data_IF_937874253118
#
_entry.id   IF_937874253118
#
_cell.length_a   1.000
_cell.length_b   1.000
_cell.length_c   1.000
_cell.angle_alpha   90.00
_cell.angle_beta   90.00
_cell.angle_gamma   90.00
#
_symmetry.space_group_name_H-M   'P 1'
#
loop_
_entity.id
_entity.type
_entity.pdbx_description
1 polymer ?
#
# COMPACT_ATOMS: atom_id res chain seq x y z
N UNK A 1 -15.73 -1.18 0.87
CA UNK A 1 -14.82 -0.74 0.06
C UNK A 1 -15.00 0.38 -0.69
N UNK A 2 -14.42 1.69 -0.62
CA UNK A 2 -14.66 2.88 -1.65
C UNK A 2 -13.67 3.26 -2.33
N UNK A 3 -12.75 3.42 -3.18
CA UNK A 3 -11.71 4.34 -3.96
C UNK A 3 -11.38 5.43 -3.80
N UNK A 4 -10.64 6.34 -3.05
CA UNK A 4 -10.77 7.45 -2.87
C UNK A 4 -9.23 7.57 -3.16
N UNK A 5 -9.27 8.56 -4.06
CA UNK A 5 -8.64 9.33 -5.25
C UNK A 5 -7.93 10.86 -4.46
N UNK A 6 -6.57 10.66 -3.23
CA UNK A 6 -6.28 12.03 -3.57
C UNK A 6 -4.99 11.99 -4.12
N UNK A 7 -4.69 13.25 -4.82
CA UNK A 7 -3.57 13.34 -5.56
C UNK A 7 -2.40 12.67 -4.87
N UNK A 8 -1.82 11.48 -5.01
CA UNK A 8 -0.44 11.17 -4.84
C UNK A 8 0.32 12.41 -5.18
N UNK A 9 1.05 13.15 -4.12
CA UNK A 9 2.45 13.64 -4.86
C UNK A 9 3.25 12.90 -5.85
N UNK A 10 3.33 12.32 -6.79
CA UNK A 10 3.95 11.88 -7.37
C UNK A 10 5.50 12.36 -7.80
N UNK A 11 6.22 12.43 -6.58
CA UNK A 11 7.74 13.15 -7.06
C UNK A 11 7.48 14.28 -6.97
N UNK A 12 8.37 14.95 -6.00
CA UNK A 12 8.66 16.52 -5.94
C UNK A 12 9.29 17.08 -7.07
N UNK A 13 8.48 18.16 -7.18
CA UNK A 13 8.66 18.96 -8.11
C UNK A 13 7.56 20.58 -8.19
N UNK A 14 8.27 21.42 -7.16
CA UNK A 14 7.59 22.68 -6.60
C UNK A 14 6.73 22.46 -5.85
N UNK A 15 7.03 22.49 -4.12
CA UNK A 15 6.64 23.78 -3.64
C UNK A 15 6.69 25.18 -4.45
N UNK A 16 5.91 25.38 -4.60
CA UNK A 16 5.84 27.37 -4.58
C UNK A 16 4.64 27.58 -3.84
N UNK A 17 5.00 28.30 -2.64
CA UNK A 17 4.12 29.21 -1.93
C UNK A 17 3.94 30.43 -2.90
N UNK A 18 2.97 31.09 -3.56
CA UNK A 18 3.04 32.44 -3.99
C UNK A 18 2.74 33.11 -3.05
N UNK A 19 3.93 33.81 -2.54
CA UNK A 19 4.64 35.02 -2.22
C UNK A 19 4.72 35.81 -3.33
N UNK A 20 4.18 37.05 -3.85
CA UNK A 20 3.90 38.58 -4.71
C UNK A 20 5.30 38.87 -3.96
N UNK A 21 6.63 39.03 -5.17
CA UNK A 21 7.16 40.17 -4.94
C UNK A 21 7.62 40.75 -6.05
N UNK A 22 6.99 42.35 -6.43
CA UNK A 22 7.68 42.86 -7.34
C UNK A 22 9.39 43.05 -7.48
N UNK A 23 9.97 43.23 -8.76
CA UNK A 23 11.09 43.53 -9.18
C UNK A 23 12.28 43.03 -9.74
N UNK A 24 12.32 43.11 -11.03
CA UNK A 24 13.27 43.45 -11.82
C UNK A 24 14.44 42.84 -12.14
N UNK A 25 14.64 41.61 -12.83
CA UNK A 25 16.32 41.20 -14.14
C UNK A 25 17.35 42.33 -14.13
N UNK A 26 18.43 42.52 -14.04
CA UNK A 26 19.44 41.02 -15.29
C UNK A 26 20.45 40.85 -14.31
N UNK A 27 21.58 40.21 -15.21
CA UNK A 27 21.97 39.19 -16.26
C UNK A 27 23.10 38.21 -15.49
N UNK A 28 23.24 37.69 -16.41
CA UNK A 28 24.56 36.47 -16.81
C UNK A 28 25.85 36.99 -16.79
N UNK A 29 26.90 36.42 -16.63
CA UNK A 29 27.83 35.24 -17.08
C UNK A 29 28.13 33.99 -16.84
N UNK A 30 29.24 33.61 -17.14
CA UNK A 30 29.22 32.93 -17.89
C UNK A 30 29.99 31.41 -17.63
N UNK A 31 30.47 30.42 -18.57
CA UNK A 31 31.30 28.85 -18.40
C UNK A 31 32.48 29.58 -19.06
N UNK A 32 33.41 28.44 -18.53
CA UNK A 32 34.06 27.56 -20.07
C UNK A 32 34.33 26.25 -18.68
N UNK A 33 34.31 25.21 -19.58
CA UNK A 33 34.90 23.98 -19.63
C UNK A 33 36.14 23.51 -19.27
N UNK A 34 36.89 22.72 -19.28
CA UNK A 34 38.07 21.71 -19.31
C UNK A 34 38.29 20.54 -18.72
N UNK A 35 38.74 20.02 -19.70
CA UNK A 35 38.48 18.69 -20.19
C UNK A 35 40.11 17.67 -19.89
N UNK A 36 39.88 16.20 -19.68
CA UNK A 36 41.00 15.01 -19.30
C UNK A 36 42.25 15.29 -19.54
N UNK A 37 42.77 13.80 -18.24
CA UNK A 37 43.73 13.05 -18.53
C UNK A 37 43.48 11.71 -18.02
N UNK A 38 44.11 11.06 -18.73
CA UNK A 38 43.90 8.91 -18.59
C UNK A 38 44.85 8.21 -17.89
N UNK A 39 44.37 7.60 -17.73
CA UNK A 39 45.06 5.89 -17.27
C UNK A 39 46.27 5.74 -16.41
N UNK A 40 46.68 4.90 -15.76
CA UNK A 40 45.98 3.41 -16.25
C UNK A 40 46.12 2.28 -14.64
N UNK A 41 45.13 1.66 -14.99
CA UNK A 41 45.01 0.26 -14.37
C UNK A 41 46.06 -0.65 -15.31
N UNK A 42 46.57 -1.88 -13.77
CA UNK A 42 47.35 -2.96 -14.53
C UNK A 42 46.64 -4.26 -14.46
N UNK A 43 46.69 -4.80 -15.16
CA UNK A 43 46.57 -6.34 -15.65
C UNK A 43 47.04 -7.07 -14.27
N UNK A 44 45.86 -8.73 -14.20
CA UNK A 44 46.52 -9.79 -13.79
C UNK A 44 44.92 -10.25 -13.54
N UNK A 45 44.59 -11.95 -14.48
CA UNK A 45 45.55 -13.27 -14.36
C UNK A 45 44.37 -13.95 -14.26
N UNK A 46 44.28 -15.01 -15.46
CA UNK A 46 43.46 -15.64 -15.48
C UNK A 46 43.59 -17.26 -14.49
N UNK A 47 42.81 -18.28 -14.30
CA UNK A 47 42.66 -19.48 -14.80
C UNK A 47 41.46 -20.29 -13.76
N UNK A 48 40.54 -20.35 -14.80
CA UNK A 48 40.59 -21.62 -15.28
C UNK A 48 39.56 -22.88 -14.01
N UNK A 49 38.26 -23.50 -14.97
CA UNK A 49 37.66 -24.36 -14.98
C UNK A 49 38.29 -25.69 -14.22
N UNK A 50 37.55 -26.39 -13.56
CA UNK A 50 37.78 -27.90 -12.99
C UNK A 50 36.57 -28.44 -12.62
N UNK A 51 35.40 -28.98 -13.38
CA UNK A 51 34.48 -29.80 -13.72
C UNK A 51 35.45 -31.52 -13.21
N UNK A 52 34.48 -31.71 -12.25
CA UNK A 52 34.94 -33.52 -12.22
C UNK A 52 33.45 -33.78 -11.63
N UNK A 53 32.32 -34.28 -12.27
CA UNK A 53 31.55 -35.24 -12.18
C UNK A 53 32.08 -36.72 -11.93
N UNK A 54 31.75 -37.57 -10.91
CA UNK A 54 31.88 -38.80 -11.17
C UNK A 54 30.89 -38.91 -9.90
N UNK A 55 29.79 -40.14 -10.38
CA UNK A 55 28.66 -40.52 -9.37
C UNK A 55 29.26 -41.58 -8.36
N UNK A 56 28.85 -42.06 -7.76
CA UNK A 56 28.41 -42.87 -6.11
C UNK A 56 28.30 -42.72 -5.05
N UNK A 57 26.39 -42.93 -5.35
CA UNK A 57 25.83 -43.49 -3.72
C UNK A 57 24.56 -44.18 -4.04
N UNK A 58 24.84 -45.54 -3.92
CA UNK A 58 24.01 -46.18 -3.66
C UNK A 58 23.56 -46.10 -2.40
N UNK A 59 22.37 -45.23 -2.14
CA UNK A 59 21.50 -45.54 -1.16
C UNK A 59 20.30 -47.12 -1.07
N UNK A 60 21.42 -47.37 0.45
CA UNK A 60 20.63 -48.36 1.13
C UNK A 60 18.89 -48.16 0.84
N UNK A 61 18.10 -49.13 0.74
CA UNK A 61 16.73 -49.31 0.64
C UNK A 61 16.58 -49.12 2.00
N UNK A 62 15.31 -48.26 2.72
CA UNK A 62 14.98 -48.12 4.00
C UNK A 62 14.32 -49.67 4.92
N UNK A 63 14.72 -49.75 5.87
CA UNK A 63 14.15 -51.14 6.62
C UNK A 63 12.74 -51.15 6.28
N UNK A 64 11.68 -52.51 6.22
CA UNK A 64 10.39 -52.64 6.36
C UNK A 64 10.01 -51.79 7.53
N UNK A 65 9.01 -51.13 7.19
CA UNK A 65 8.21 -51.13 8.33
C UNK A 65 7.66 -51.44 9.24
N UNK A 66 7.40 -51.64 10.39
CA UNK A 66 7.03 -52.33 11.67
C UNK A 66 5.61 -52.94 11.30
N UNK A 67 5.17 -54.16 10.76
CA UNK A 67 3.56 -54.85 10.60
C UNK A 67 2.91 -53.82 11.49
N UNK A 68 1.67 -53.17 11.15
CA UNK A 68 0.79 -52.71 11.73
C UNK A 68 -0.27 -53.60 11.99
N UNK A 69 -0.79 -53.69 13.85
CA UNK A 69 -1.32 -54.49 14.14
C UNK A 69 -3.27 -54.92 13.84
N UNK A 70 -3.10 -55.46 13.03
CA UNK A 70 -5.12 -56.05 12.86
C UNK A 70 -5.90 -54.89 14.03
N UNK A 71 -6.68 -54.14 13.67
CA UNK A 71 -7.64 -53.75 14.75
C UNK A 71 -7.11 -51.92 15.23
N UNK A 72 -6.19 -51.32 14.69
CA UNK A 72 -6.17 -49.99 15.01
C UNK A 72 -7.00 -48.89 13.71
N UNK A 73 -8.26 -48.75 14.00
CA UNK A 73 -8.56 -47.96 12.94
C UNK A 73 -7.58 -46.89 13.24
N UNK A 74 -7.24 -46.05 11.75
CA UNK A 74 -6.15 -44.73 11.98
C UNK A 74 -7.79 -43.78 12.29
N UNK A 75 -7.52 -43.09 13.11
CA UNK A 75 -8.66 -41.98 13.24
C UNK A 75 -8.48 -40.85 12.30
N UNK A 76 -9.62 -41.22 11.64
CA UNK A 76 -9.62 -39.96 10.62
C UNK A 76 -9.47 -38.55 10.61
N UNK A 77 -9.68 -37.64 9.95
CA UNK A 77 -10.35 -36.33 10.13
C UNK A 77 -11.75 -36.55 10.16
N UNK A 78 -12.58 -37.49 9.63
CA UNK A 78 -14.15 -37.37 9.99
C UNK A 78 -14.28 -37.49 11.32
N UNK A 79 -13.60 -38.71 12.42
CA UNK A 79 -13.95 -38.83 13.46
C UNK A 79 -13.54 -37.94 14.54
N UNK A 80 -13.20 -36.91 14.15
CA UNK A 80 -13.39 -35.94 15.49
C UNK A 80 -14.75 -34.90 15.59
N UNK A 81 -15.11 -34.78 16.74
CA UNK A 81 -16.19 -33.69 17.02
C UNK A 81 -16.04 -32.27 16.89
N UNK A 82 -17.38 -31.78 16.14
CA UNK A 82 -17.19 -30.22 15.81
C UNK A 82 -16.71 -29.61 17.10
N UNK A 83 -16.66 -29.85 18.31
CA UNK A 83 -15.90 -29.43 19.53
C UNK A 83 -14.49 -29.54 19.92
N UNK A 84 -13.96 -30.51 19.67
CA UNK A 84 -12.86 -30.75 19.13
C UNK A 84 -12.07 -30.10 18.08
N UNK A 85 -12.67 -30.01 16.61
CA UNK A 85 -12.30 -29.39 16.07
C UNK A 85 -12.38 -27.94 16.21
N UNK A 86 -13.33 -27.10 16.67
CA UNK A 86 -13.36 -25.82 17.14
C UNK A 86 -12.34 -25.49 18.38
N UNK A 87 -12.00 -26.53 19.08
CA UNK A 87 -10.68 -26.13 20.56
C UNK A 87 -9.22 -26.33 19.44
N UNK A 88 -9.26 -27.03 18.37
CA UNK A 88 -8.06 -27.32 17.67
C UNK A 88 -7.58 -25.92 16.88
N UNK A 89 -9.18 -25.57 16.04
CA UNK A 89 -8.81 -23.96 15.07
C UNK A 89 -8.38 -23.08 16.15
N UNK A 90 -9.16 -22.49 17.31
CA UNK A 90 -8.88 -21.35 18.14
C UNK A 90 -7.33 -21.12 18.36
N UNK A 91 -6.44 -22.19 18.26
CA UNK A 91 -5.09 -22.60 18.72
C UNK A 91 -4.56 -21.94 17.68
N UNK A 92 -4.52 -22.18 16.06
CA UNK A 92 -3.92 -22.08 15.03
C UNK A 92 -3.88 -20.80 14.95
N UNK A 93 -2.74 -20.29 14.04
CA UNK A 93 -2.55 -18.91 14.02
C UNK A 93 -4.02 -18.37 12.62
N UNK A 94 -3.75 -17.54 12.37
CA UNK A 94 -5.04 -16.97 11.00
C UNK A 94 -4.28 -17.54 10.21
N UNK A 95 -3.28 -17.44 9.81
CA UNK A 95 -2.75 -17.91 8.71
C UNK A 95 -3.25 -19.55 8.27
N UNK A 96 -2.64 -20.54 8.99
CA UNK A 96 -2.61 -21.63 9.75
C UNK A 96 -4.42 -22.04 9.49
N UNK A 97 -5.34 -21.13 10.14
CA UNK A 97 -6.71 -21.29 10.19
C UNK A 97 -7.17 -20.97 8.61
N UNK A 98 -6.74 -20.14 8.16
CA UNK A 98 -7.03 -19.61 6.71
C UNK A 98 -6.59 -20.96 5.53
N UNK A 99 -5.29 -21.70 5.87
CA UNK A 99 -5.24 -23.27 5.18
C UNK A 99 -6.35 -23.67 5.73
N UNK A 100 -6.51 -24.13 6.83
CA UNK A 100 -7.16 -25.42 7.41
C UNK A 100 -8.91 -25.32 6.95
N UNK A 101 -9.39 -23.60 6.85
CA UNK A 101 -10.89 -23.34 6.00
C UNK A 101 -10.72 -23.47 4.50
N UNK A 102 -9.73 -23.43 3.92
CA UNK A 102 -9.86 -24.10 2.91
C UNK A 102 -9.33 -25.06 2.42
N UNK A 103 -9.30 -26.33 3.24
CA UNK A 103 -8.82 -27.41 2.77
C UNK A 103 -10.07 -28.08 2.31
N UNK A 104 -11.17 -28.58 3.53
CA UNK A 104 -12.57 -28.81 2.97
C UNK A 104 -13.76 -27.72 3.35
N UNK A 105 -15.19 -28.19 2.97
CA UNK A 105 -16.09 -27.43 4.08
C UNK A 105 -16.66 -27.75 5.17
N UNK A 106 -16.12 -29.07 5.42
CA UNK A 106 -16.24 -28.90 7.20
C UNK A 106 -15.68 -28.53 7.72
N UNK A 107 -14.17 -28.03 7.76
CA UNK A 107 -12.99 -26.82 8.51
C UNK A 107 -13.37 -25.84 7.99
N UNK A 108 -14.01 -25.28 7.02
CA UNK A 108 -14.43 -23.52 6.48
C UNK A 108 -15.60 -23.15 7.37
N UNK A 109 -16.34 -24.06 7.77
CA UNK A 109 -17.73 -24.05 8.76
C UNK A 109 -17.00 -23.93 10.24
N UNK A 110 -16.23 -24.75 10.73
CA UNK A 110 -15.54 -24.74 11.92
C UNK A 110 -15.33 -23.54 12.16
N UNK A 111 -13.86 -22.57 10.84
CA UNK A 111 -12.94 -22.35 11.33
C UNK A 111 -13.65 -20.62 11.15
N UNK A 112 -15.04 -20.20 10.43
CA UNK A 112 -15.70 -19.30 10.35
C UNK A 112 -16.44 -19.00 11.99
N UNK A 113 -16.68 -19.95 12.68
CA UNK A 113 -16.80 -19.53 14.39
C UNK A 113 -15.75 -18.85 14.60
N UNK A 114 -14.27 -19.75 14.81
CA UNK A 114 -12.72 -19.32 15.56
C UNK A 114 -12.22 -18.30 14.63
N UNK A 115 -12.51 -18.02 13.30
CA UNK A 115 -11.91 -16.75 12.77
C UNK A 115 -12.09 -15.27 13.34
N UNK A 116 -11.24 -14.16 13.41
CA UNK A 116 -11.96 -13.16 13.51
C UNK A 116 -12.65 -12.41 12.18
N UNK A 117 -13.86 -11.41 12.88
CA UNK A 117 -14.89 -11.04 11.70
C UNK A 117 -14.13 -10.11 11.02
N UNK A 118 -12.95 -9.97 11.11
CA UNK A 118 -12.20 -8.71 10.35
C UNK A 118 -10.69 -9.22 9.70
N UNK A 119 -10.21 -8.37 8.42
CA UNK A 119 -9.02 -9.47 7.74
C UNK A 119 -8.00 -8.54 9.09
N UNK A 120 -7.27 -10.33 9.35
CA UNK A 120 -6.12 -9.87 10.20
C UNK A 120 -4.85 -9.03 9.32
N UNK A 121 -4.29 -7.91 9.97
CA UNK A 121 -3.11 -6.97 10.06
C UNK A 121 -2.11 -7.92 10.20
N UNK A 122 -1.06 -7.85 9.70
CA UNK A 122 0.08 -8.51 9.48
C UNK A 122 1.44 -7.66 9.92
N UNK A 123 1.30 -6.51 9.32
CA UNK A 123 2.52 -5.40 8.72
C UNK A 123 2.03 -4.65 8.45
N UNK A 124 2.85 -3.65 7.48
CA UNK A 124 3.41 -2.77 6.96
C UNK A 124 4.35 -2.87 5.79
N UNK A 125 4.12 -2.36 4.57
CA UNK A 125 4.93 -2.44 3.46
C UNK A 125 4.98 -0.92 3.15
N UNK A 126 6.53 -0.77 3.15
CA UNK A 126 7.04 0.52 2.16
C UNK A 126 7.97 0.77 1.33
N UNK A 127 8.40 1.52 0.89
CA UNK A 127 10.17 2.05 0.29
C UNK A 127 10.64 2.89 0.83
N UNK A 128 12.07 2.23 1.67
CA UNK A 128 12.69 3.07 2.54
C UNK A 128 13.22 3.84 1.97
N UNK A 129 13.93 4.97 3.15
CA UNK A 129 14.52 5.87 2.26
C UNK A 129 15.72 6.22 3.19
N UNK A 130 16.61 7.14 2.56
CA UNK A 130 17.69 7.52 3.08
C UNK A 130 17.01 9.19 4.03
N UNK A 131 18.37 9.38 5.20
CA UNK A 131 17.99 10.76 5.74
C UNK A 131 17.78 11.67 4.71
N UNK A 132 16.30 12.52 5.16
CA UNK A 132 16.53 13.46 4.62
C UNK A 132 16.94 14.65 5.57
N UNK A 133 17.82 15.47 4.81
CA UNK A 133 18.40 17.24 5.54
C UNK A 133 17.25 17.95 5.74
N UNK A 134 17.44 18.68 6.55
CA UNK A 134 16.44 20.18 7.39
C UNK A 134 16.46 21.01 6.13
N UNK A 135 15.53 21.51 5.71
CA UNK A 135 15.71 22.85 5.39
C UNK A 135 16.76 23.72 5.02
N UNK A 136 17.22 24.59 4.37
CA UNK A 136 16.99 24.58 2.82
C UNK A 136 17.80 23.87 2.00
N UNK A 137 18.59 22.51 2.70
CA UNK A 137 19.72 21.75 1.57
C UNK A 137 18.82 20.94 1.04
N UNK A 138 18.98 21.13 -0.19
CA UNK A 138 18.61 20.08 -1.48
C UNK A 138 19.14 18.71 -1.25
N UNK A 139 18.48 17.79 -0.57
CA UNK A 139 18.46 16.28 -0.37
C UNK A 139 17.54 15.60 0.09
N UNK A 140 16.44 15.36 -1.15
CA UNK A 140 15.53 14.10 -0.35
C UNK A 140 16.83 13.16 -1.68
N UNK A 141 16.89 12.11 -1.24
CA UNK A 141 17.31 10.77 -1.81
C UNK A 141 16.17 10.56 -2.91
N UNK A 142 17.00 10.68 -3.88
CA UNK A 142 16.16 10.53 -4.96
C UNK A 142 16.58 8.43 -5.26
N UNK A 143 17.23 8.17 -4.87
CA UNK A 143 17.54 6.49 -4.86
C UNK A 143 15.73 5.73 -4.09
N UNK A 144 15.59 5.08 -5.11
CA UNK A 144 14.19 4.34 -5.35
C UNK A 144 14.09 3.05 -5.06
N UNK A 145 14.26 2.75 -3.15
CA UNK A 145 14.70 1.55 -2.99
C UNK A 145 13.73 0.65 -3.06
N UNK A 146 13.77 -0.82 -3.12
CA UNK A 146 12.70 -1.86 -2.94
C UNK A 146 11.89 -1.66 -1.84
N UNK A 147 10.75 -2.38 -2.57
CA UNK A 147 9.82 -2.37 -1.20
C UNK A 147 10.10 -3.90 -0.29
N UNK A 148 9.94 -2.85 1.53
CA UNK A 148 10.28 -4.07 2.17
C UNK A 148 9.04 -4.26 3.27
N UNK A 149 9.02 -5.36 4.25
CA UNK A 149 7.63 -5.57 4.43
C UNK A 149 8.05 -5.66 6.35
N UNK A 150 7.61 -4.62 7.18
CA UNK A 150 7.93 -4.79 8.49
C UNK A 150 6.77 -6.17 9.50
N UNK A 151 7.04 -6.28 9.89
CA UNK A 151 5.66 -7.47 10.98
C UNK A 151 4.75 -6.19 12.00
N UNK A 152 3.71 -6.40 12.22
CA UNK A 152 2.92 -5.81 13.14
C UNK A 152 3.79 -6.24 14.93
N UNK A 153 3.97 -7.22 14.77
CA UNK A 153 4.44 -8.25 16.33
C UNK A 153 5.44 -9.70 15.76
N UNK A 154 5.89 -9.88 16.85
CA UNK A 154 7.07 -11.20 16.77
C UNK A 154 6.14 -12.60 16.47
N UNK A 155 4.38 -12.30 16.66
CA UNK A 155 3.90 -13.17 16.05
C UNK A 155 3.84 -13.40 14.57
N UNK A 156 3.58 -11.81 13.80
CA UNK A 156 3.24 -11.84 12.38
C UNK A 156 4.36 -12.60 11.47
N UNK A 157 4.15 -13.01 10.52
CA UNK A 157 4.48 -13.63 9.53
C UNK A 157 5.64 -12.11 9.03
N UNK A 158 7.32 -12.56 8.82
CA UNK A 158 8.11 -12.22 7.54
C UNK A 158 7.85 -12.03 6.27
N UNK A 159 7.24 -11.51 5.50
CA UNK A 159 6.80 -10.89 4.41
C UNK A 159 7.67 -10.73 3.30
N UNK A 160 7.71 -11.27 2.04
CA UNK A 160 8.63 -10.82 1.35
C UNK A 160 7.95 -10.78 -0.35
N UNK A 161 8.03 -9.99 -1.12
CA UNK A 161 7.74 -9.85 -2.29
C UNK A 161 8.80 -10.87 -3.79
N UNK A 162 9.51 -11.92 -3.05
CA UNK A 162 10.11 -12.73 -3.75
C UNK A 162 11.02 -12.37 -5.02
N UNK A 163 11.10 -11.31 -5.20
CA UNK A 163 11.76 -10.21 -6.17
C UNK A 163 13.27 -9.87 -6.08
N UNK A 164 13.80 -10.31 -7.35
CA UNK A 164 15.15 -10.11 -7.64
C UNK A 164 15.50 -8.61 -7.05
N UNK A 165 16.73 -8.32 -6.65
CA UNK A 165 17.00 -6.91 -6.65
C UNK A 165 17.07 -5.92 -7.64
N UNK A 166 17.60 -6.48 -8.87
CA UNK A 166 17.36 -5.59 -9.93
C UNK A 166 15.63 -5.48 -10.42
N UNK A 167 14.88 -6.65 -10.54
CA UNK A 167 13.54 -6.52 -11.00
C UNK A 167 12.69 -5.68 -9.98
N UNK A 168 13.04 -5.11 -8.48
CA UNK A 168 12.56 -4.91 -7.88
C UNK A 168 12.67 -3.15 -7.73
N UNK A 169 14.08 -2.52 -8.00
CA UNK A 169 14.23 -1.91 -8.50
C UNK A 169 13.17 -1.05 -9.60
N UNK A 170 13.25 0.16 -9.02
CA UNK A 170 12.19 0.52 -10.23
C UNK A 170 10.72 0.22 -10.01
N UNK A 171 10.14 -0.53 -8.76
CA UNK A 171 8.74 -1.10 -8.83
C UNK A 171 8.40 -0.05 -7.95
N UNK A 172 7.20 0.54 -7.95
CA UNK A 172 6.12 1.50 -6.80
C UNK A 172 4.89 0.74 -6.47
N UNK A 173 5.15 0.59 -5.07
CA UNK A 173 3.57 0.26 -4.67
C UNK A 173 2.65 1.14 -5.08
N UNK A 174 1.39 0.61 -5.89
CA UNK A 174 0.11 1.17 -5.90
C UNK A 174 -0.40 1.02 -4.87
N UNK A 175 -1.07 -0.56 -4.37
CA UNK A 175 -2.08 -0.53 -3.70
C UNK A 175 -1.53 -1.97 -3.09
N UNK A 176 -2.34 -2.15 -2.06
CA UNK A 176 -2.05 -3.41 -1.21
C UNK A 176 -3.40 -3.85 -0.53
N UNK A 177 -4.05 -4.30 -1.01
CA UNK A 177 -5.59 -4.51 -0.46
C UNK A 177 -5.81 -6.23 -0.80
N UNK A 178 -6.84 -6.98 -0.04
CA UNK A 178 -7.77 -8.26 -0.33
C UNK A 178 -6.23 -9.04 -0.11
N UNK A 179 -5.07 -8.63 0.56
CA UNK A 179 -3.86 -9.84 0.35
C UNK A 179 -3.26 -9.77 -0.84
N UNK A 180 -3.09 -8.69 -1.48
CA UNK A 180 -2.41 -8.46 -2.72
C UNK A 180 -1.07 -7.30 -2.55
N UNK A 181 -0.21 -7.04 -3.36
CA UNK A 181 0.25 -5.79 -3.90
C UNK A 181 0.63 -5.67 -5.08
N UNK A 182 0.21 -4.56 -5.46
CA UNK A 182 0.22 -3.83 -7.08
C UNK A 182 1.30 -3.04 -7.20
N UNK A 183 1.74 -3.45 -8.19
CA UNK A 183 3.38 -2.46 -8.20
C UNK A 183 3.31 -2.15 -9.46
N UNK A 184 3.62 -0.57 -9.85
CA UNK A 184 4.03 -0.43 -11.24
C UNK A 184 5.42 -0.01 -11.09
N UNK A 185 6.33 0.04 -12.38
CA UNK A 185 7.56 0.51 -12.83
C UNK A 185 7.29 1.74 -12.56
N UNK A 186 8.18 2.68 -12.18
CA UNK A 186 8.81 3.96 -11.72
C UNK A 186 10.39 4.69 -12.16
N UNK A 187 10.17 5.43 -13.40
CA UNK A 187 9.29 6.23 -13.86
C UNK A 187 8.43 5.74 -14.93
N UNK A 188 7.10 6.19 -14.60
CA UNK A 188 5.77 5.52 -15.87
C UNK A 188 6.25 6.16 -17.19
N UNK A 189 6.01 5.99 -18.06
CA UNK A 189 5.70 6.20 -19.68
C UNK A 189 4.98 7.24 -19.78
N UNK A 190 4.52 8.34 -20.25
CA UNK A 190 3.13 8.47 -19.77
C UNK A 190 2.24 8.46 -21.29
N UNK A 191 2.75 7.68 -21.96
CA UNK A 191 1.63 7.73 -23.12
C UNK A 191 1.20 6.56 -23.10
N UNK A 192 1.44 5.41 -22.24
CA UNK A 192 0.57 4.16 -22.32
C UNK A 192 0.25 4.17 -20.69
N UNK A 193 -1.01 2.63 -20.77
CA UNK A 193 -1.15 2.37 -19.72
C UNK A 193 -0.36 1.79 -19.03
N UNK A 194 -0.17 1.71 -17.94
CA UNK A 194 1.16 0.43 -17.54
C UNK A 194 0.82 -1.31 -17.36
N UNK A 195 1.53 -1.61 -17.43
CA UNK A 195 1.58 -3.09 -16.76
C UNK A 195 1.56 -3.29 -15.33
N UNK A 196 1.00 -3.84 -14.74
CA UNK A 196 0.78 -4.32 -13.64
C UNK A 196 1.20 -5.64 -12.83
N UNK A 197 2.39 -5.27 -11.56
CA UNK A 197 2.87 -6.42 -11.23
C UNK A 197 1.99 -6.68 -9.96
N UNK A 198 1.48 -7.85 -9.75
CA UNK A 198 0.63 -8.11 -8.48
C UNK A 198 0.93 -9.20 -8.05
N UNK A 199 1.38 -9.43 -6.86
CA UNK A 199 1.93 -10.22 -5.58
C UNK A 199 0.90 -10.74 -4.72
N UNK A 200 1.17 -11.69 -4.42
CA UNK A 200 0.16 -12.24 -2.77
C UNK A 200 1.89 -12.93 -2.26
N UNK A 201 1.92 -11.57 -1.28
CA UNK A 201 3.11 -12.41 -0.23
C UNK A 201 3.09 -13.44 0.53
N UNK A 202 1.44 -13.67 0.84
CA UNK A 202 1.12 -15.11 1.60
C UNK A 202 1.60 -16.22 1.35
N UNK A 203 1.37 -16.33 -0.36
CA UNK A 203 1.77 -17.53 -1.58
C UNK A 203 2.65 -17.63 -2.00
N UNK A 204 3.44 -16.04 -2.09
CA UNK A 204 4.52 -15.90 -2.59
C UNK A 204 4.46 -15.88 -4.63
N UNK A 205 2.85 -15.77 -5.17
CA UNK A 205 1.96 -15.80 -6.03
C UNK A 205 2.27 -15.43 -6.70
N UNK A 206 2.87 -14.75 -8.27
CA UNK A 206 2.87 -13.42 -8.69
C UNK A 206 2.01 -13.56 -10.38
N UNK A 207 1.73 -12.46 -10.58
CA UNK A 207 1.20 -12.38 -12.26
C UNK A 207 1.61 -11.09 -12.63
N UNK A 208 2.09 -11.07 -14.06
CA UNK A 208 1.91 -9.43 -14.68
C UNK A 208 1.24 -9.15 -15.77
N UNK A 209 0.29 -8.81 -15.28
CA UNK A 209 -1.17 -7.81 -16.13
C UNK A 209 -0.62 -7.23 -17.19
N UNK A 210 -1.03 -7.59 -18.18
CA UNK A 210 -0.43 -6.89 -19.67
C UNK A 210 -1.24 -5.22 -19.46
N UNK A 211 -0.27 -4.28 -20.22
CA UNK A 211 -1.42 -2.97 -20.82
C UNK A 211 -2.38 -3.61 -21.43
N UNK A 212 -3.81 -2.65 -21.30
CA UNK A 212 -4.56 -2.71 -22.19
C UNK A 212 -4.52 -2.75 -23.65
N UNK A 213 -4.87 -3.74 -24.70
CA UNK A 213 -4.65 -4.01 -25.89
C UNK A 213 -5.28 -2.83 -26.23
N UNK A 214 -4.51 -2.60 -28.03
CA UNK A 214 -5.04 -0.97 -28.46
C UNK A 214 -6.74 -1.31 -28.68
N UNK A 215 -7.03 -2.04 -29.16
CA UNK A 215 -8.32 -2.13 -29.19
C UNK A 215 -9.17 -2.49 -28.02
N UNK A 216 -8.99 -2.57 -27.04
CA UNK A 216 -9.97 -2.20 -26.05
C UNK A 216 -11.13 -1.27 -25.58
N UNK A 217 -10.62 -0.22 -26.70
CA UNK A 217 -11.34 1.18 -26.46
C UNK A 217 -11.63 1.26 -27.92
N UNK A 218 -12.66 1.25 -29.11
CA UNK A 218 -12.59 1.89 -30.20
C UNK A 218 -12.93 2.92 -29.85
N UNK A 219 -12.27 3.78 -31.05
CA UNK A 219 -11.98 5.14 -31.17
C UNK A 219 -11.50 5.68 -30.16
N UNK A 220 -10.18 5.44 -29.52
CA UNK A 220 -9.56 6.11 -28.43
C UNK A 220 -8.40 7.22 -29.02
N UNK A 221 -9.09 8.03 -29.00
CA UNK A 221 -8.73 9.72 -29.23
C UNK A 221 -7.87 10.45 -28.00
N UNK A 222 -8.12 9.62 -26.82
CA UNK A 222 -7.36 10.18 -25.80
C UNK A 222 -6.64 10.28 -25.23
N UNK A 223 -5.57 8.90 -26.13
CA UNK A 223 -4.39 8.23 -25.83
C UNK A 223 -3.20 8.83 -25.59
N UNK A 224 -3.08 9.99 -26.35
CA UNK A 224 -1.99 10.90 -26.08
C UNK A 224 -1.76 12.11 -24.64
N UNK A 225 -3.20 11.84 -24.04
CA UNK A 225 -3.28 13.01 -23.08
C UNK A 225 -3.86 12.79 -22.01
N UNK A 226 -3.84 10.86 -21.84
CA UNK A 226 -4.94 10.23 -20.88
C UNK A 226 -3.41 10.12 -19.86
N UNK A 227 -4.29 10.41 -18.06
CA UNK A 227 -3.46 10.42 -17.24
C UNK A 227 -3.74 9.22 -16.37
N UNK A 228 -2.95 8.43 -15.75
CA UNK A 228 -3.37 7.86 -14.78
C UNK A 228 -3.37 8.14 -13.57
N UNK A 229 -4.06 8.15 -12.64
CA UNK A 229 -4.08 9.10 -11.47
C UNK A 229 -4.35 7.80 -10.40
N UNK A 230 -4.64 6.57 -10.55
CA UNK A 230 -4.33 5.31 -9.95
C UNK A 230 -4.82 3.70 -10.38
N UNK A 231 -3.84 2.98 -9.52
CA UNK A 231 -3.99 1.79 -10.04
C UNK A 231 -4.75 0.50 -8.30
N UNK A 232 -5.67 -0.20 -8.87
CA UNK A 232 -6.24 -0.62 -7.08
C UNK A 232 -6.88 -2.01 -7.47
N UNK A 233 -6.92 -3.10 -6.27
CA UNK A 233 -7.61 -4.14 -6.33
C UNK A 233 -9.03 -3.85 -6.14
N UNK A 234 -10.03 -4.21 -7.04
CA UNK A 234 -11.60 -4.21 -6.87
C UNK A 234 -11.86 -5.34 -5.81
N UNK A 235 -11.80 -6.54 -6.01
CA UNK A 235 -12.10 -8.03 -5.85
C UNK A 235 -11.01 -9.23 -5.66
N UNK A 236 -11.51 -9.86 -4.96
CA UNK A 236 -10.34 -10.62 -4.85
C UNK A 236 -11.66 -12.52 -4.83
N UNK A 237 -11.61 -12.95 -5.92
CA UNK A 237 -12.53 -14.14 -5.55
C UNK A 237 -12.10 -15.16 -4.75
N UNK A 238 -11.08 -15.69 -4.82
CA UNK A 238 -10.16 -16.42 -4.12
C UNK A 238 -8.74 -16.92 -2.96
N UNK A 239 -8.65 -16.41 -2.12
CA UNK A 239 -8.03 -16.09 -1.07
C UNK A 239 -6.31 -16.90 -1.38
N UNK A 240 -6.38 -18.28 -1.84
CA UNK A 240 -5.14 -18.94 -2.56
C UNK A 240 -4.80 -19.07 -4.02
N UNK A 241 -6.20 -18.25 -4.60
CA UNK A 241 -5.60 -18.28 -6.14
C UNK A 241 -5.33 -16.63 -6.58
N UNK A 242 -4.77 -16.11 -7.67
CA UNK A 242 -4.52 -15.23 -8.45
C UNK A 242 -5.42 -14.67 -9.33
N UNK A 243 -7.04 -14.83 -8.67
CA UNK A 243 -8.17 -14.55 -9.48
C UNK A 243 -8.86 -14.07 -8.69
N UNK A 244 -8.81 -12.23 -9.32
CA UNK A 244 -9.18 -11.07 -8.80
C UNK A 244 -9.24 -9.84 -9.82
N UNK A 245 -9.76 -8.89 -9.29
CA UNK A 245 -10.16 -8.44 -10.27
C UNK A 245 -9.25 -6.64 -10.24
N UNK A 246 -8.82 -6.48 -10.62
CA UNK A 246 -7.96 -4.96 -10.66
C UNK A 246 -8.77 -4.17 -11.89
N UNK A 247 -8.38 -2.74 -11.33
CA UNK A 247 -8.65 -1.37 -11.89
C UNK A 247 -7.61 -0.73 -12.30
N UNK A 248 -7.21 0.16 -13.38
CA UNK A 248 -6.93 1.30 -13.75
C UNK A 248 -8.38 2.75 -13.99
N UNK A 249 -7.71 3.63 -13.19
CA UNK A 249 -8.22 4.60 -13.27
C UNK A 249 -7.29 5.45 -13.42
N UNK A 250 -8.36 6.30 -15.04
CA UNK A 250 -7.26 7.77 -15.75
C UNK A 250 -8.33 8.71 -16.05
N UNK A 251 -7.54 9.70 -15.87
CA UNK A 251 -8.89 10.74 -16.54
C UNK A 251 -8.51 11.23 -18.44
N UNK A 252 -9.33 11.12 -19.28
CA UNK A 252 -9.01 11.07 -20.51
C UNK A 252 -10.18 12.23 -20.79
N UNK A 253 -9.12 13.74 -20.92
CA UNK A 253 -9.17 14.75 -21.11
C UNK A 253 -9.57 15.26 -19.92
N UNK A 254 -10.39 15.79 -19.36
CA UNK A 254 -11.04 16.45 -17.93
C UNK A 254 -11.93 15.38 -17.16
N UNK A 255 -12.42 14.22 -18.21
CA UNK A 255 -13.30 13.53 -17.19
C UNK A 255 -12.84 11.48 -17.34
N UNK A 256 -13.01 10.99 -15.75
CA UNK A 256 -12.21 9.57 -15.07
C UNK A 256 -13.11 8.86 -16.09
N UNK A 257 -12.12 7.98 -16.01
CA UNK A 257 -12.88 6.52 -16.54
C UNK A 257 -11.81 5.42 -15.44
N UNK A 258 -12.61 4.01 -16.04
CA UNK A 258 -11.80 3.08 -15.26
C UNK A 258 -11.80 2.03 -16.20
N UNK A 259 -10.37 1.02 -16.28
CA UNK A 259 -10.01 0.02 -17.34
C UNK A 259 -10.26 -1.20 -16.30
N UNK A 260 -10.79 -1.92 -15.73
CA UNK A 260 -10.79 -3.05 -15.16
C UNK A 260 -10.35 -4.06 -16.09
N UNK A 261 -9.07 -4.53 -15.36
CA UNK A 261 -8.57 -5.88 -15.53
C UNK A 261 -9.13 -6.68 -14.80
N UNK A 262 -9.49 -8.05 -15.52
CA UNK A 262 -10.39 -9.33 -14.52
C UNK A 262 -8.74 -10.55 -15.15
N UNK A 263 -8.38 -10.73 -13.96
CA UNK A 263 -7.27 -12.03 -13.94
C UNK A 263 -7.77 -13.28 -13.58
N UNK A 264 -7.71 -14.28 -13.75
CA UNK A 264 -8.23 -15.88 -13.78
C UNK A 264 -7.24 -16.80 -14.37
N UNK A 265 -6.88 -17.05 -12.95
CA UNK A 265 -5.52 -18.24 -12.85
C UNK A 265 -4.13 -18.12 -14.23
N UNK A 266 -4.27 -16.51 -14.67
CA UNK A 266 -2.97 -16.20 -14.82
C UNK A 266 -3.15 -16.01 -16.62
N UNK A 267 -4.96 -15.91 -16.77
CA UNK A 267 -5.02 -15.30 -18.03
C UNK A 267 -5.63 -14.04 -17.40
N UNK A 268 -5.75 -12.56 -18.24
CA UNK A 268 -6.55 -11.44 -18.60
C UNK A 268 -7.21 -10.79 -19.14
N UNK A 269 -8.19 -10.28 -18.34
CA UNK A 269 -9.01 -9.91 -19.79
C UNK A 269 -9.36 -8.20 -19.72
N UNK A 270 -9.34 -7.36 -20.00
CA UNK A 270 -9.75 -6.00 -20.37
C UNK A 270 -10.78 -5.57 -20.50
N UNK A 271 -11.32 -4.40 -19.85
CA UNK A 271 -12.77 -3.91 -20.16
C UNK A 271 -12.33 -2.59 -19.78
N UNK A 272 -12.76 -1.44 -20.73
CA UNK A 272 -12.85 -0.18 -20.62
C UNK A 272 -14.39 0.27 -20.41
N UNK A 273 -14.73 0.77 -18.99
CA UNK A 273 -15.59 1.75 -18.93
C UNK A 273 -15.70 3.30 -19.81
N UNK A 274 -17.30 3.27 -20.21
CA UNK A 274 -17.43 5.00 -20.71
C UNK A 274 -16.83 5.96 -19.69
N UNK A 275 -16.38 7.42 -20.36
CA UNK A 275 -16.32 8.45 -19.23
C UNK A 275 -17.09 8.61 -18.39
N UNK A 276 -17.14 9.25 -17.02
CA UNK A 276 -17.97 9.80 -16.70
C UNK A 276 -18.44 10.87 -16.91
N UNK A 277 -19.69 11.46 -17.99
CA UNK A 277 -19.76 12.69 -18.34
C UNK A 277 -20.52 13.29 -17.05
N UNK A 278 -20.67 12.96 -15.86
CA UNK A 278 -21.17 13.97 -15.05
C UNK A 278 -20.25 14.19 -13.59
N UNK A 279 -18.87 13.76 -14.58
CA UNK A 279 -17.64 14.07 -12.83
C UNK A 279 -16.76 14.58 -13.94
N UNK A 280 -16.36 15.86 -13.85
CA UNK A 280 -15.16 16.75 -14.59
C UNK A 280 -14.13 17.11 -13.31
N UNK A 281 -13.14 16.78 -13.41
CA UNK A 281 -11.80 16.39 -12.87
C UNK A 281 -11.40 17.32 -12.76
N UNK A 282 -11.51 17.96 -12.03
CA UNK A 282 -10.88 19.19 -11.23
C UNK A 282 -10.51 19.25 -9.28
N UNK A 283 -8.85 19.31 -9.46
CA UNK A 283 -8.36 18.52 -8.57
C UNK A 283 -8.31 20.02 -7.27
N UNK A 284 -9.49 20.06 -7.41
CA UNK A 284 -9.70 20.94 -5.82
C UNK A 284 -9.53 20.21 -4.43
N UNK A 285 -9.00 21.34 -3.17
CA UNK A 285 -8.71 20.43 -2.55
C UNK A 285 -9.84 20.07 -1.51
N UNK A 286 -10.93 20.19 -1.66
CA UNK A 286 -12.14 20.39 -0.72
C UNK A 286 -13.11 19.26 -1.78
N UNK A 287 -12.75 17.97 -2.56
CA UNK A 287 -13.39 16.95 -3.17
C UNK A 287 -12.07 15.57 -3.01
N UNK A 288 -12.80 14.34 -2.74
CA UNK A 288 -12.17 13.37 -3.25
C UNK A 288 -12.99 13.08 -4.25
N UNK A 289 -12.84 12.64 -5.45
CA UNK A 289 -13.08 11.53 -6.48
C UNK A 289 -12.88 10.17 -5.38
N UNK A 290 -14.14 9.68 -5.57
CA UNK A 290 -14.66 8.06 -5.39
C UNK A 290 -14.99 7.76 -6.64
N UNK A 291 -14.40 6.04 -6.50
CA UNK A 291 -15.21 4.64 -7.30
C UNK A 291 -15.91 4.25 -6.26
N UNK A 292 -17.16 3.83 -6.64
CA UNK A 292 -17.63 2.80 -6.24
C UNK A 292 -17.11 1.39 -6.88
N UNK A 293 -17.03 0.36 -5.81
CA UNK A 293 -16.23 -0.60 -6.53
C UNK A 293 -17.31 -1.86 -6.89
N UNK A 294 -18.90 -1.46 -6.60
CA UNK A 294 -19.63 -2.19 -7.14
C UNK A 294 -20.68 -1.88 -8.50
N UNK A 295 -20.68 -0.75 -8.46
CA UNK A 295 -21.30 0.02 -10.01
C UNK A 295 -20.52 0.54 -10.93
N UNK A 296 -18.91 0.49 -10.07
CA UNK A 296 -17.86 1.60 -10.82
C UNK A 296 -18.08 2.72 -11.37
N UNK A 297 -19.12 3.33 -10.60
CA UNK A 297 -19.61 5.12 -10.87
C UNK A 297 -18.70 5.79 -10.33
N UNK A 298 -18.13 7.15 -10.87
CA UNK A 298 -17.70 8.00 -10.35
C UNK A 298 -18.16 8.78 -9.48
N UNK A 299 -17.96 9.53 -8.14
CA UNK A 299 -18.59 10.46 -7.45
C UNK A 299 -17.78 11.54 -6.97
N UNK A 300 -17.73 12.68 -6.78
CA UNK A 300 -16.68 13.19 -5.73
C UNK A 300 -17.82 13.23 -4.08
N UNK A 301 -16.71 13.20 -3.24
CA UNK A 301 -16.98 13.16 -1.98
C UNK A 301 -16.49 14.66 -1.32
N UNK A 302 -17.22 15.41 -0.49
CA UNK A 302 -16.45 16.26 -0.03
C UNK A 302 -15.83 16.30 0.78
N UNK A 303 -15.08 16.72 1.23
CA UNK A 303 -14.27 17.38 3.05
C UNK A 303 -15.15 17.45 3.82
N UNK A 304 -14.53 17.69 5.32
CA UNK A 304 -15.64 18.67 5.99
C UNK A 304 -15.42 20.19 5.64
N UNK A 305 -16.54 20.57 5.80
CA UNK A 305 -16.51 22.67 6.14
C UNK A 305 -15.41 22.82 6.85
N UNK A 306 -15.46 22.25 7.87
CA UNK A 306 -14.50 22.85 9.20
C UNK A 306 -12.71 22.97 8.48
N UNK A 307 -12.71 22.07 7.48
CA UNK A 307 -11.08 22.31 7.12
C UNK A 307 -10.73 23.09 6.32
N UNK A 308 -11.83 24.04 5.24
CA UNK A 308 -12.19 25.23 4.53
C UNK A 308 -11.45 24.65 3.59
N UNK A 309 -11.31 26.02 2.77
CA UNK A 309 -10.88 25.74 1.28
C UNK A 309 -8.94 25.50 1.22
N UNK A 310 -8.80 25.77 2.80
CA UNK A 310 -6.97 25.35 2.52
C UNK A 310 -6.31 24.21 2.00
N UNK A 311 -4.63 24.45 1.63
CA UNK A 311 -4.24 23.28 1.40
C UNK A 311 -4.05 22.45 2.63
N UNK A 312 -5.49 21.44 2.98
CA UNK A 312 -4.72 20.91 4.42
C UNK A 312 -4.50 19.73 4.00
N UNK A 313 -3.77 18.73 4.33
CA UNK A 313 -2.41 17.92 4.45
C UNK A 313 -3.87 16.78 4.97
N UNK A 314 -4.71 16.31 4.66
CA UNK A 314 -5.48 15.21 4.91
C UNK A 314 -5.07 13.73 4.35
N UNK A 315 -5.11 12.61 5.33
CA UNK A 315 -5.51 11.29 4.75
C UNK A 315 -6.64 10.24 5.10
N UNK A 316 -6.92 9.50 4.19
CA UNK A 316 -7.59 8.61 4.54
C UNK A 316 -7.52 7.46 4.57
N UNK A 317 -8.09 6.30 5.77
CA UNK A 317 -8.08 5.29 5.83
C UNK A 317 -9.81 4.65 5.87
N UNK A 318 -9.91 3.43 5.85
CA UNK A 318 -11.08 2.63 6.14
C UNK A 318 -10.92 1.74 7.19
N UNK A 319 -11.97 1.64 7.96
CA UNK A 319 -12.47 1.25 9.09
C UNK A 319 -12.41 -0.56 8.78
N UNK A 320 -11.64 -1.01 9.54
CA UNK A 320 -11.74 -2.92 8.80
C UNK A 320 -12.77 -3.91 9.72
N UNK A 321 -13.98 -3.18 10.17
CA UNK A 321 -15.42 -3.97 10.65
C UNK A 321 -16.64 -3.75 10.11
N UNK A 322 -16.76 -2.78 9.45
CA UNK A 322 -17.94 -1.93 8.58
C UNK A 322 -17.13 -0.97 7.04
N UNK A 323 -15.93 -1.25 7.03
CA UNK A 323 -15.47 -0.42 5.67
C UNK A 323 -15.87 1.66 5.89
N UNK A 324 -16.31 1.84 6.45
CA UNK A 324 -16.37 3.19 6.81
C UNK A 324 -15.62 3.68 6.94
N UNK A 325 -15.28 4.78 6.18
CA UNK A 325 -13.67 6.00 5.56
C UNK A 325 -13.47 6.47 6.97
N UNK A 326 -12.21 6.45 7.35
CA UNK A 326 -11.74 7.57 8.52
C UNK A 326 -11.20 8.68 7.83
N UNK A 327 -10.68 9.53 8.26
CA UNK A 327 -9.71 10.76 7.88
C UNK A 327 -8.91 11.51 8.65
N UNK A 328 -7.73 11.86 8.60
CA UNK A 328 -6.67 12.28 10.01
C UNK A 328 -6.35 13.65 9.04
N UNK A 329 -6.39 14.92 9.63
CA UNK A 329 -5.80 15.80 8.89
C UNK A 329 -5.40 16.67 10.55
N UNK A 330 -3.81 17.07 10.00
CA UNK A 330 -3.07 18.42 10.78
C UNK A 330 -3.50 19.81 10.39
N UNK A 331 -4.73 20.20 11.50
CA UNK A 331 -5.16 21.76 10.85
C UNK A 331 -4.18 22.54 11.63
N UNK A 332 -5.14 23.64 11.73
CA UNK A 332 -4.34 25.27 12.14
C UNK A 332 -3.88 24.87 13.35
N UNK A 333 -2.67 25.37 13.60
CA UNK A 333 -2.19 25.34 15.56
C UNK A 333 -1.86 23.61 15.29
N UNK A 334 -1.40 23.11 14.97
CA UNK A 334 -1.22 21.98 14.98
C UNK A 334 -2.10 20.71 15.86
N UNK A 335 -3.88 21.71 15.71
CA UNK A 335 -4.52 20.20 16.05
C UNK A 335 -4.86 19.14 15.16
N UNK A 336 -4.65 17.64 15.43
CA UNK A 336 -4.58 16.92 14.63
C UNK A 336 -6.62 16.20 15.52
N UNK A 337 -7.10 16.55 13.94
CA UNK A 337 -8.67 15.87 13.75
C UNK A 337 -8.56 14.93 13.33
N UNK A 338 -9.66 13.77 13.51
CA UNK A 338 -9.89 12.56 13.19
C UNK A 338 -11.12 12.55 13.09
N UNK A 339 -11.87 12.21 11.88
CA UNK A 339 -13.01 12.39 11.19
C UNK A 339 -13.41 11.11 10.74
N UNK A 340 -14.70 10.62 11.09
CA UNK A 340 -15.53 9.70 10.81
C UNK A 340 -16.74 9.69 9.63
N UNK A 341 -16.54 9.00 8.75
CA UNK A 341 -17.81 9.13 7.80
C UNK A 341 -19.13 8.36 8.43
N UNK A 342 -19.78 9.48 8.88
CA UNK A 342 -21.45 8.96 8.96
C UNK A 342 -22.42 9.94 8.80
N UNK A 343 -23.89 9.49 9.13
CA UNK A 343 -25.26 10.44 7.99
C UNK A 343 -25.65 11.06 9.49
N UNK A 344 -25.57 11.09 10.80
CA UNK A 344 -25.74 11.69 12.36
C UNK A 344 -26.45 13.40 11.72
N UNK A 345 -27.20 13.70 11.85
CA UNK A 345 -27.88 15.41 11.64
C UNK A 345 -27.19 16.36 11.61
N UNK A 346 -26.34 16.14 12.75
CA UNK A 346 -25.00 17.48 12.40
C UNK A 346 -23.31 16.78 12.39
N UNK A 347 -23.66 16.05 11.28
CA UNK A 347 -22.40 15.71 10.29
C UNK A 347 -22.23 16.74 9.41
N UNK A 348 -20.61 17.34 9.51
CA UNK A 348 -20.41 18.49 8.80
C UNK A 348 -20.03 17.69 7.45
N UNK A 349 -21.08 17.76 6.47
CA UNK A 349 -20.84 17.20 4.92
C UNK A 349 -20.64 15.83 5.59
N UNK A 350 -21.01 14.99 5.80
CA UNK A 350 -21.14 13.66 5.95
C UNK A 350 -20.02 13.09 7.07
N UNK A 351 -19.30 14.13 7.25
CA UNK A 351 -18.44 13.16 8.49
C UNK A 351 -18.49 14.07 9.74
N UNK A 352 -18.32 13.18 10.97
CA UNK A 352 -18.38 13.77 12.28
C UNK A 352 -16.47 13.21 12.80
N UNK A 353 -16.24 14.43 13.44
CA UNK A 353 -15.08 15.06 14.38
C UNK A 353 -15.24 13.88 15.72
N UNK A 354 -14.54 12.95 15.80
CA UNK A 354 -14.37 11.30 16.55
C UNK A 354 -13.58 12.02 17.59
N UNK A 355 -12.66 12.99 17.00
CA UNK A 355 -10.99 13.06 18.20
C UNK A 355 -10.58 14.01 17.61
N UNK A 356 -9.97 15.15 18.77
CA UNK A 356 -9.44 16.14 18.28
C UNK A 356 -7.97 16.36 19.95
N UNK A 357 -6.90 16.57 18.99
CA UNK A 357 -5.65 16.90 19.69
C UNK A 357 -4.71 17.68 19.63
N UNK A 358 -4.09 18.55 20.44
CA UNK A 358 -3.19 19.51 19.92
C UNK A 358 -1.16 18.92 20.06
N UNK A 359 -1.48 18.89 19.07
CA UNK A 359 0.01 18.10 18.60
C UNK A 359 1.24 19.05 19.21
N UNK A 360 1.24 19.86 19.85
CA UNK A 360 2.03 20.58 20.00
C UNK A 360 3.29 20.35 20.72
N UNK A 361 2.75 19.62 21.97
CA UNK A 361 3.51 18.53 23.06
C UNK A 361 3.87 17.52 22.42
N UNK A 362 3.50 17.01 20.68
CA UNK A 362 3.57 15.57 21.22
C UNK A 362 5.11 15.99 19.83
N UNK A 363 4.83 17.04 19.41
CA UNK A 363 5.82 18.03 17.86
C UNK A 363 7.10 18.00 18.48
N UNK A 364 7.17 18.99 20.11
CA UNK A 364 8.45 19.28 20.67
C UNK A 364 9.42 17.96 20.86
N UNK A 365 8.80 16.63 21.35
CA UNK A 365 9.16 15.65 21.42
C UNK A 365 10.56 15.38 20.03
N UNK A 366 10.43 15.91 19.19
CA UNK A 366 10.86 15.54 17.68
C UNK A 366 12.21 16.38 17.84
N UNK A 367 13.16 15.88 17.73
CA UNK A 367 14.60 16.95 17.67
C UNK A 367 14.97 17.50 17.04
N UNK A 368 15.31 18.48 17.12
CA UNK A 368 15.83 19.71 15.93
C UNK A 368 14.41 20.23 15.04
N UNK A 369 13.37 19.95 15.44
CA UNK A 369 11.93 20.24 15.04
C UNK A 369 11.89 21.75 15.44
N UNK A 370 11.75 23.13 14.59
CA UNK A 370 11.13 24.32 14.57
C UNK A 370 10.27 24.25 15.94
N UNK A 371 10.68 25.36 16.65
CA UNK A 371 9.20 25.62 17.68
C UNK A 371 7.99 26.53 17.10
N UNK A 372 8.83 27.58 15.82
CA UNK A 372 7.68 27.92 15.39
C UNK A 372 6.71 27.75 14.78
N UNK A 373 5.44 27.68 14.58
CA UNK A 373 4.10 27.33 14.01
C UNK A 373 4.14 27.38 12.93
N UNK A 374 4.72 28.44 11.87
CA UNK A 374 4.51 28.36 10.59
C UNK A 374 5.95 27.21 10.36
N UNK A 375 6.69 27.47 10.23
CA UNK A 375 7.86 26.32 10.06
C UNK A 375 7.30 25.02 10.15
N UNK A 376 6.78 24.90 11.72
CA UNK A 376 6.13 23.73 11.72
C UNK A 376 5.10 23.03 10.82
N UNK A 377 3.79 23.56 10.26
CA UNK A 377 3.29 23.79 9.37
C UNK A 377 3.67 23.21 8.25
N UNK A 378 5.11 23.82 7.82
CA UNK A 378 5.54 24.05 6.51
C UNK A 378 6.63 22.42 6.24
N UNK A 379 6.63 22.17 7.46
CA UNK A 379 7.66 20.71 7.67
C UNK A 379 7.10 19.54 8.09
N UNK A 380 5.93 19.72 8.83
CA UNK A 380 4.71 18.63 9.45
C UNK A 380 3.67 17.50 8.38
N UNK A 381 3.44 16.93 8.02
CA UNK A 381 2.39 16.26 6.94
C UNK A 381 2.12 14.48 7.58
N UNK A 382 0.94 14.38 7.52
CA UNK A 382 0.19 13.04 7.95
C UNK A 382 0.83 12.19 6.35
N UNK A 383 1.61 11.78 6.29
CA UNK A 383 2.14 10.22 5.59
C UNK A 383 1.14 9.24 5.49
N UNK A 384 0.47 8.51 6.57
CA UNK A 384 -0.92 7.53 6.36
C UNK A 384 -1.56 7.40 7.43
N UNK A 385 -2.65 6.82 7.56
CA UNK A 385 -3.52 6.83 8.40
C UNK A 385 -3.79 5.42 8.65
N UNK A 386 -3.65 4.41 10.10
CA UNK A 386 -4.03 3.30 10.40
C UNK A 386 -5.03 3.36 11.70
N UNK A 387 -5.26 4.46 11.97
CA UNK A 387 -6.27 4.23 12.99
C UNK A 387 -7.19 3.84 13.56
N UNK A 388 -7.73 2.94 12.86
CA UNK A 388 -9.31 1.47 12.32
C UNK A 388 -8.26 0.40 12.86
N UNK A 389 -7.06 0.21 13.36
CA UNK A 389 -6.49 -0.82 13.53
C UNK A 389 -5.90 -1.04 14.33
N UNK A 390 -4.83 0.34 14.38
CA UNK A 390 -3.77 -0.07 15.49
C UNK A 390 -4.23 1.28 16.47
N UNK A 391 -4.70 2.28 16.02
CA UNK A 391 -5.24 3.23 16.75
C UNK A 391 -3.30 4.29 16.41
N UNK A 392 -2.88 4.14 14.88
CA UNK A 392 -1.67 4.81 14.75
C UNK A 392 -2.09 5.81 13.46
N UNK A 393 -1.17 6.95 13.94
CA UNK A 393 -1.28 7.68 12.82
C UNK A 393 0.17 7.79 12.10
N UNK A 394 1.00 8.09 11.02
CA UNK A 394 2.08 8.03 10.17
C UNK A 394 2.50 9.50 10.03
N UNK A 395 3.34 10.05 10.27
CA UNK A 395 4.18 11.78 10.32
C UNK A 395 4.92 11.77 9.93
N UNK A 396 5.55 12.36 8.47
CA UNK A 396 6.98 13.04 8.21
C UNK A 396 6.77 14.47 8.41
N UNK A 397 8.08 14.86 8.87
CA UNK A 397 8.63 15.72 9.01
C UNK A 397 9.73 16.08 8.29
N UNK A 398 10.01 16.74 7.21
CA UNK A 398 10.40 17.28 6.38
C UNK A 398 12.43 17.88 6.76
N UNK A 399 13.09 16.81 7.43
CA UNK A 399 14.75 16.52 7.31
C UNK A 399 14.75 16.28 8.91
N UNK A 400 13.28 15.83 9.77
CA UNK A 400 13.68 15.63 10.94
C UNK A 400 12.89 14.50 11.00
N UNK A 401 12.72 13.31 10.24
CA UNK A 401 12.82 12.11 10.82
C UNK A 401 11.16 11.47 10.30
N UNK A 402 10.87 10.33 10.44
CA UNK A 402 9.55 10.26 10.16
C UNK A 402 9.33 9.27 11.50
N UNK A 403 7.76 9.41 12.15
CA UNK A 403 7.06 8.51 12.94
C UNK A 403 6.10 7.83 13.14
N UNK A 404 5.63 7.16 14.04
CA UNK A 404 4.16 6.34 14.45
C UNK A 404 3.97 7.47 15.66
N UNK A 405 2.50 7.59 15.35
CA UNK A 405 2.38 8.43 16.85
C UNK A 405 0.44 7.41 17.13
N UNK A 406 0.40 6.75 18.41
CA UNK A 406 -0.41 5.97 18.83
C UNK A 406 -1.22 7.06 19.43
N UNK A 407 -2.43 7.06 19.26
CA UNK A 407 -3.17 8.55 19.35
C UNK A 407 -4.15 8.10 20.51
N UNK A 408 -4.11 6.30 21.30
CA UNK A 408 -4.51 6.66 22.38
C UNK A 408 -3.28 6.59 23.63
N UNK A 409 -2.45 5.97 23.63
CA UNK A 409 -1.42 5.94 24.22
C UNK A 409 -0.87 7.37 24.71
N UNK A 410 -0.98 8.31 23.03
CA UNK A 410 0.11 9.49 22.91
C UNK A 410 1.73 9.13 23.02
N UNK A 411 1.83 7.96 21.86
CA UNK A 411 3.56 7.72 22.42
C UNK A 411 3.71 8.21 20.81
N UNK A 412 4.57 8.40 20.56
CA UNK A 412 5.52 8.89 19.41
C UNK A 412 6.87 8.15 19.41
N UNK A 413 7.05 7.34 18.32
CA UNK A 413 7.84 6.37 18.06
C UNK A 413 8.75 6.74 17.00
N UNK A 414 9.92 6.82 16.82
CA UNK A 414 10.99 7.14 15.61
C UNK A 414 10.78 5.49 14.91
N UNK A 415 10.46 6.13 13.16
CA UNK A 415 10.48 4.86 12.49
C UNK A 415 11.97 5.47 11.31
N UNK A 416 12.87 4.34 12.76
CA UNK A 416 14.28 4.14 11.94
C UNK A 416 14.58 2.92 11.90
N UNK A 417 14.83 2.61 10.92
CA UNK A 417 15.51 1.30 10.36
C UNK A 417 16.88 0.51 11.24
N UNK A 418 17.29 -0.36 11.04
CA UNK A 418 18.62 -0.71 12.21
C UNK A 418 19.86 -0.37 10.60
N UNK A 419 19.57 -0.59 9.67
CA UNK A 419 20.84 0.21 8.66
C UNK A 419 20.61 1.30 8.78
N UNK A 420 20.14 2.26 9.46
CA UNK A 420 19.59 3.63 9.72
C UNK A 420 19.49 4.71 8.43
N UNK A 421 18.65 3.77 7.31
CA UNK A 421 17.27 4.52 6.70
C UNK A 421 15.80 4.48 7.80
N UNK A 422 15.10 5.52 6.56
CA UNK A 422 14.12 5.70 7.27
C UNK A 422 12.87 4.97 6.76
N UNK A 423 11.91 4.76 6.98
CA UNK A 423 10.32 4.39 6.67
C UNK A 423 10.23 5.09 5.41
N UNK A 424 9.55 4.39 4.79
CA UNK A 424 9.19 4.86 3.62
C UNK A 424 7.38 5.73 3.46
N UNK A 425 7.25 6.90 3.07
CA UNK A 425 5.63 7.31 2.61
C UNK A 425 5.52 6.67 1.07
N UNK A 426 4.21 6.73 1.48
CA UNK A 426 2.95 6.07 2.39
C UNK A 426 3.62 4.47 2.62
N UNK A 427 2.98 3.79 3.87
CA UNK A 427 3.11 3.29 4.47
C UNK A 427 1.61 2.34 4.52
N UNK A 428 1.96 0.91 3.57
CA UNK A 428 0.57 0.43 2.97
C UNK A 428 0.50 -0.93 4.53
N UNK A 429 -0.45 -0.90 5.04
CA UNK A 429 -0.90 -2.09 5.38
C UNK A 429 -1.64 -3.42 4.81
N UNK A 430 -1.03 -4.33 5.28
CA UNK A 430 -1.02 -5.59 4.75
C UNK A 430 -2.09 -6.67 5.58
N UNK A 431 -3.22 -6.65 5.27
CA UNK A 431 -4.04 -7.96 5.75
C UNK A 431 -3.76 -9.17 4.81
N UNK A 432 -3.87 -9.93 5.77
CA UNK A 432 -4.34 -11.44 5.07
C UNK A 432 -5.77 -11.17 4.00
N UNK A 433 -5.35 -12.46 2.97
CA UNK A 433 -6.70 -12.51 2.26
C UNK A 433 -7.58 -13.22 2.75
N UNK A 434 -8.81 -12.46 3.38
CA UNK A 434 -9.73 -12.83 4.05
C UNK A 434 -10.98 -13.73 3.02
N UNK A 435 -11.50 -14.60 3.25
CA UNK A 435 -12.86 -14.63 2.34
C UNK A 435 -14.14 -13.87 2.09
N UNK A 436 -14.63 -13.43 1.59
CA UNK A 436 -16.11 -12.67 2.09
C UNK A 436 -16.88 -14.05 2.89
N UNK A 437 -16.99 -14.83 2.60
CA UNK A 437 -17.38 -15.83 3.33
C UNK A 437 -17.27 -15.58 5.23
N UNK A 438 -16.47 -15.14 5.49
CA UNK A 438 -16.12 -14.87 7.04
C UNK A 438 -16.52 -13.84 7.29
N UNK A 439 -16.71 -12.84 6.34
CA UNK A 439 -16.94 -11.10 6.99
C UNK A 439 -18.57 -11.05 7.06
N UNK A 440 -19.71 -12.38 6.33
CA UNK A 440 -21.05 -11.96 6.84
C UNK A 440 -21.22 -12.43 7.73
N UNK A 441 -22.34 -11.87 8.65
CA UNK A 441 -22.81 -12.38 9.78
C UNK A 441 -23.75 -13.14 9.66
N UNK A 442 -23.71 -13.59 10.99
CA UNK A 442 -24.51 -15.12 10.99
C UNK A 442 -25.73 -14.50 11.47
N UNK A 443 -26.46 -15.44 10.66
CA UNK A 443 -28.00 -14.95 10.46
C UNK A 443 -28.59 -15.35 11.72
#
# INVERSE_FOLDING_TARGET
MRYLLTKRPVGLSRCFLALSTLLTKPPRPAVPSLSFVKAPKGKCGGRKALTLASPDSAAALPPPLPHRAPGERATTVADLTEEALHAILRRLTPADLLRAALACRRWRRAASRALPRAPPLLGYFFHPKGHAKPPPADTEDKTHHPAVFVPLDASSPRLSLNLTPNAARGLSIQDVHLGLVLLLHHPRPKSLLPRILAVDPASSRRVLIPSPPRGTLPDDRWRADRSVIGVSVLSRAHPSRLSFDAVILTVDGDLPRAWVASVRDGDCIWRALPRAEGVVVNFDPCRLLQLDPRTLEFSFMPVPAALGDRINKYRIGEMPEDGRLCMAAIVHEEDLQLWMRGKARWSDRGWLLEREMCMSRVLDKIPGLPKDRMRRMLCTWLSDVDYARTGKLFIRTWGYGRYSFHMETGELEHLLMEDGKEYGDPMYAYTLAWPPEFLAPED
#
